data_IF_645698242031
#
_entry.id   IF_645698242031
#
_cell.length_a   1.000
_cell.length_b   1.000
_cell.length_c   1.000
_cell.angle_alpha   90.00
_cell.angle_beta   90.00
_cell.angle_gamma   90.00
#
_symmetry.space_group_name_H-M   'P 1'
#
loop_
_entity.id
_entity.type
_entity.pdbx_description
1 polymer ?
#
# COMPACT_ATOMS: atom_id res chain seq x y z
N UNK A 1 8.94 4.53 -12.65
CA UNK A 1 10.72 5.46 -11.78
C UNK A 1 11.84 4.73 -11.83
N UNK A 2 13.55 5.52 -11.65
CA UNK A 2 14.14 4.85 -11.55
C UNK A 2 14.40 4.69 -9.86
N UNK A 3 15.23 3.33 -9.73
CA UNK A 3 15.51 3.22 -7.87
C UNK A 3 16.72 3.47 -8.13
N UNK A 4 17.44 4.68 -7.23
CA UNK A 4 18.80 4.82 -7.03
C UNK A 4 19.44 4.17 -5.70
N UNK A 5 20.34 2.83 -5.71
CA UNK A 5 20.53 2.43 -4.57
C UNK A 5 22.16 3.11 -4.47
N UNK A 6 23.52 3.48 -4.90
CA UNK A 6 24.03 4.46 -4.39
C UNK A 6 24.91 5.05 -5.83
N UNK A 7 25.95 5.32 -5.98
CA UNK A 7 26.30 5.91 -6.84
C UNK A 7 26.69 4.94 -8.10
N UNK A 8 26.60 5.36 -9.21
CA UNK A 8 26.55 4.31 -10.12
C UNK A 8 25.68 3.19 -10.47
N UNK A 9 24.55 2.84 -8.93
CA UNK A 9 23.79 1.56 -9.29
C UNK A 9 22.30 1.71 -9.09
N UNK A 10 21.88 1.78 -10.38
CA UNK A 10 20.64 2.68 -10.47
C UNK A 10 19.63 1.48 -11.46
N UNK A 11 18.61 1.17 -11.59
CA UNK A 11 17.54 0.46 -12.26
C UNK A 11 15.97 1.05 -12.25
N UNK A 12 15.59 0.87 -13.90
CA UNK A 12 14.13 1.39 -14.27
C UNK A 12 13.21 0.28 -13.29
N UNK A 13 12.41 0.65 -12.69
CA UNK A 13 11.13 0.25 -11.75
C UNK A 13 9.82 0.58 -12.55
N UNK A 14 9.10 -0.65 -13.11
CA UNK A 14 8.14 -0.55 -13.60
C UNK A 14 7.02 -1.52 -12.86
N UNK A 15 5.85 -1.03 -13.23
CA UNK A 15 4.43 -2.19 -13.16
C UNK A 15 4.13 -3.22 -14.03
N UNK A 16 3.73 -4.56 -13.57
CA UNK A 16 2.97 -5.29 -14.59
C UNK A 16 2.35 -5.24 -14.93
N UNK A 17 1.86 -3.91 -15.34
CA UNK A 17 0.87 -3.86 -16.48
C UNK A 17 1.14 -3.04 -17.76
N UNK A 18 0.57 -3.24 -18.66
CA UNK A 18 0.37 -2.69 -20.22
C UNK A 18 0.48 -1.33 -20.09
N UNK A 19 1.40 -0.54 -20.96
CA UNK A 19 0.86 0.96 -21.37
C UNK A 19 0.27 1.70 -21.80
N UNK A 20 -0.41 2.48 -21.22
CA UNK A 20 -1.47 2.86 -21.97
C UNK A 20 -2.70 3.67 -20.92
N UNK A 21 -3.52 4.27 -21.74
CA UNK A 21 -5.14 4.34 -21.09
C UNK A 21 -5.43 3.00 -20.82
N UNK A 22 -6.52 2.76 -19.42
CA UNK A 22 -7.04 2.37 -18.88
C UNK A 22 -8.30 3.34 -18.53
N UNK A 23 -9.10 2.51 -19.16
CA UNK A 23 -10.80 2.96 -18.56
C UNK A 23 -11.66 2.58 -17.96
N UNK A 24 -12.31 2.81 -17.74
CA UNK A 24 -13.23 2.09 -15.97
C UNK A 24 -13.64 0.51 -16.44
N UNK A 25 -13.67 -0.04 -17.39
CA UNK A 25 -14.02 -1.10 -17.88
C UNK A 25 -12.92 -1.87 -17.78
N UNK A 26 -11.59 -1.49 -18.21
CA UNK A 26 -9.75 -1.61 -17.80
C UNK A 26 -9.67 -1.51 -16.61
N UNK A 27 -10.30 -0.65 -15.71
CA UNK A 27 -9.68 -0.88 -14.09
C UNK A 27 -10.56 -1.52 -13.60
N UNK A 28 -11.47 -1.80 -13.74
CA UNK A 28 -12.21 -3.21 -13.05
C UNK A 28 -11.66 -4.50 -13.63
N UNK A 29 -11.66 -4.82 -14.83
CA UNK A 29 -10.79 -6.17 -14.94
C UNK A 29 -9.30 -6.22 -14.56
N UNK A 30 -8.80 -5.55 -14.45
CA UNK A 30 -7.01 -5.57 -14.83
C UNK A 30 -7.06 -4.77 -13.35
N UNK A 31 -7.45 -3.88 -12.71
CA UNK A 31 -6.61 -3.32 -11.59
C UNK A 31 -7.60 -3.64 -10.40
N UNK A 32 -8.58 -3.87 -10.72
CA UNK A 32 -9.27 -4.10 -8.89
C UNK A 32 -9.33 -5.57 -8.57
N UNK A 33 -8.81 -6.43 -9.45
CA UNK A 33 -8.22 -7.73 -8.62
C UNK A 33 -6.86 -7.87 -7.74
N UNK A 34 -6.35 -6.27 -8.18
CA UNK A 34 -5.23 -6.10 -7.25
C UNK A 34 -5.22 -4.77 -6.86
N UNK A 35 -6.31 -4.40 -6.52
CA UNK A 35 -5.89 -2.42 -5.96
C UNK A 35 -5.51 -2.27 -4.99
N UNK A 36 -5.83 -3.59 -3.52
CA UNK A 36 -5.24 -3.47 -2.46
C UNK A 36 -4.38 -4.19 -2.48
N UNK A 37 -4.20 -5.75 -2.53
CA UNK A 37 -3.46 -6.35 -2.53
C UNK A 37 -3.64 -7.43 -3.28
N UNK A 38 -2.52 -7.61 -4.14
CA UNK A 38 -2.34 -9.07 -5.21
C UNK A 38 -2.33 -10.25 -4.32
N UNK A 39 -2.51 -11.62 -4.74
CA UNK A 39 -2.63 -13.08 -4.77
C UNK A 39 -1.61 -12.97 -3.80
N UNK A 40 0.06 -12.70 -4.47
CA UNK A 40 1.06 -13.31 -4.07
C UNK A 40 1.79 -12.14 -3.23
N UNK A 41 1.07 -11.59 -1.89
CA UNK A 41 1.13 -10.50 -1.03
C UNK A 41 1.99 -9.11 -1.56
N UNK A 42 1.85 -8.54 -3.02
CA UNK A 42 2.35 -7.58 -3.34
C UNK A 42 1.34 -6.84 -3.70
N UNK A 43 2.25 -5.65 -3.54
CA UNK A 43 1.12 -4.56 -3.38
C UNK A 43 0.45 -4.35 -5.15
N UNK A 44 -0.67 -4.07 -4.80
CA UNK A 44 -1.45 -3.59 -6.87
C UNK A 44 0.19 -2.47 -7.06
N UNK A 45 -0.70 -2.31 -8.67
CA UNK A 45 0.49 -1.37 -9.66
C UNK A 45 0.14 -0.10 -8.84
N UNK A 46 -1.06 0.71 -8.53
CA UNK A 46 -1.12 2.50 -8.21
C UNK A 46 -1.15 2.42 -6.79
N UNK A 47 -0.04 2.14 -5.94
CA UNK A 47 0.16 2.29 -4.64
C UNK A 47 1.14 3.26 -4.20
N UNK A 48 1.64 3.79 -4.94
CA UNK A 48 2.32 4.47 -4.47
C UNK A 48 1.84 6.48 -5.18
N UNK A 49 1.82 7.23 -4.42
CA UNK A 49 1.18 8.48 -4.53
C UNK A 49 2.37 9.90 -5.49
N UNK A 50 3.51 9.63 -4.94
CA UNK A 50 4.83 9.92 -5.28
C UNK A 50 5.26 9.99 -6.42
N UNK A 51 4.51 9.48 -7.55
CA UNK A 51 5.18 9.14 -8.69
C UNK A 51 3.75 8.88 -9.68
N UNK A 52 2.90 9.61 -9.45
CA UNK A 52 1.33 9.97 -9.91
C UNK A 52 1.12 11.35 -9.81
N UNK A 53 0.24 11.79 -11.14
CA UNK A 53 -0.14 13.12 -11.40
C UNK A 53 -1.83 12.60 -11.20
N UNK A 54 -2.40 13.46 -10.64
CA UNK A 54 -3.96 13.78 -10.03
C UNK A 54 -4.35 14.96 -10.92
N UNK A 55 -5.68 14.62 -11.30
CA UNK A 55 -6.26 15.87 -11.47
C UNK A 55 -7.00 16.82 -10.51
N UNK A 56 -6.70 17.82 -10.00
CA UNK A 56 -7.45 18.26 -8.65
C UNK A 56 -8.54 18.27 -8.79
N UNK A 57 -9.54 18.91 -9.74
CA UNK A 57 -11.41 18.75 -9.85
C UNK A 57 -11.37 16.96 -9.76
N UNK A 58 -10.95 15.66 -10.16
CA UNK A 58 -11.31 14.12 -9.20
C UNK A 58 -11.15 14.32 -7.46
N UNK A 59 -9.76 14.87 -7.77
CA UNK A 59 -9.65 14.84 -5.45
C UNK A 59 -10.85 15.72 -5.20
N UNK A 60 -10.85 17.01 -5.49
CA UNK A 60 -11.87 17.38 -4.98
C UNK A 60 -13.17 16.86 -4.76
N UNK A 61 -14.03 16.29 -6.19
CA UNK A 61 -15.20 15.96 -6.88
C UNK A 61 -15.41 14.18 -5.37
N UNK A 62 -14.35 13.66 -5.52
CA UNK A 62 -14.37 12.58 -4.53
C UNK A 62 -13.52 12.73 -3.24
N UNK A 63 -13.79 13.99 -2.74
CA UNK A 63 -12.98 14.34 -1.79
C UNK A 63 -12.01 13.39 -0.84
N UNK A 64 -11.24 13.17 -2.11
CA UNK A 64 -9.93 12.40 -1.90
C UNK A 64 -9.01 13.12 -0.71
N UNK A 65 -9.03 12.64 0.38
CA UNK A 65 -7.29 13.10 0.97
C UNK A 65 -6.59 12.26 1.96
N UNK A 66 -5.41 12.75 2.57
CA UNK A 66 -4.80 11.59 3.35
C UNK A 66 -5.74 11.40 4.82
N UNK A 67 -5.25 9.82 5.06
CA UNK A 67 -5.98 9.51 6.51
C UNK A 67 -4.53 10.17 7.63
N UNK A 68 -5.49 11.19 8.04
CA UNK A 68 -4.78 11.54 9.36
C UNK A 68 -3.85 10.18 10.38
N UNK A 69 -4.81 9.53 10.79
CA UNK A 69 -5.10 8.66 11.45
C UNK A 69 -4.20 7.22 10.82
N UNK A 70 -3.81 7.25 9.68
CA UNK A 70 -2.37 6.64 9.03
C UNK A 70 -1.29 7.07 8.79
N UNK A 71 -0.46 7.09 10.13
CA UNK A 71 0.61 7.46 9.33
C UNK A 71 1.77 7.15 8.71
N UNK A 72 2.16 5.47 8.38
CA UNK A 72 2.35 4.89 7.72
C UNK A 72 1.96 4.08 6.89
N UNK A 73 2.39 4.14 5.35
CA UNK A 73 1.55 3.45 4.50
C UNK A 73 0.37 4.38 3.69
N UNK A 74 0.06 5.35 4.04
CA UNK A 74 -1.00 6.63 3.98
C UNK A 74 -1.37 6.23 2.24
N UNK A 75 0.02 6.16 1.10
CA UNK A 75 -0.04 5.91 -0.04
C UNK A 75 -1.32 4.89 -0.20
N UNK A 76 -1.07 3.46 1.06
CA UNK A 76 -1.90 2.70 0.43
C UNK A 76 -3.64 2.64 0.42
N UNK A 77 -3.89 3.50 1.29
CA UNK A 77 -5.36 3.65 1.55
C UNK A 77 -6.09 4.90 0.65
N UNK A 78 -5.06 6.09 0.47
CA UNK A 78 -5.06 6.97 -0.87
C UNK A 78 -5.74 6.15 -2.10
N UNK A 79 -4.18 5.52 -2.91
CA UNK A 79 -4.28 4.99 -4.14
C UNK A 79 -5.61 4.00 -4.41
N UNK A 80 -6.09 3.13 -3.10
CA UNK A 80 -6.95 2.43 -3.08
C UNK A 80 -8.29 2.94 -3.71
N UNK A 81 -8.42 4.34 -2.69
CA UNK A 81 -9.92 5.13 -2.79
C UNK A 81 -9.43 5.99 -4.69
N UNK A 82 -8.47 6.31 -4.84
CA UNK A 82 -8.34 6.32 -6.24
C UNK A 82 -8.61 5.85 -7.17
N UNK A 83 -7.88 4.86 -6.73
CA UNK A 83 -8.00 3.66 -8.24
C UNK A 83 -9.39 3.61 -7.94
N UNK A 84 -10.22 3.30 -7.20
CA UNK A 84 -11.70 2.88 -7.33
C UNK A 84 -12.50 3.56 -7.89
N UNK A 85 -11.95 5.35 -7.36
CA UNK A 85 -12.97 6.42 -8.10
C UNK A 85 -12.97 6.53 -9.60
N UNK A 86 -11.35 6.39 -9.74
CA UNK A 86 -10.82 6.63 -11.01
C UNK A 86 -11.90 5.73 -12.47
N UNK A 87 -12.20 7.19 -13.38
CA UNK A 87 -13.18 6.45 -14.25
C UNK A 87 -11.72 6.25 -15.54
N UNK A 88 -10.54 6.57 -15.76
CA UNK A 88 -9.68 6.35 -15.80
C UNK A 88 -8.18 6.91 -15.58
N UNK A 89 -6.82 6.20 -15.65
CA UNK A 89 -5.75 6.79 -15.90
C UNK A 89 -5.17 6.39 -17.06
N UNK A 90 -3.97 6.95 -17.33
CA UNK A 90 -2.83 6.60 -18.38
C UNK A 90 -1.56 6.40 -17.50
N UNK A 91 -0.90 4.52 -17.66
CA UNK A 91 0.14 4.21 -17.43
C UNK A 91 1.13 4.62 -18.42
N UNK A 92 2.67 5.24 -17.79
CA UNK A 92 3.85 5.80 -18.98
C UNK A 92 4.66 4.70 -18.41
N UNK A 93 5.02 4.27 -19.17
CA UNK A 93 5.82 2.91 -18.88
C UNK A 93 7.23 3.70 -19.08
N UNK A 94 8.47 3.09 -18.92
CA UNK A 94 9.61 3.31 -18.89
C UNK A 94 10.62 4.40 -19.08
N UNK A 95 9.60 5.73 -19.28
CA UNK A 95 10.64 7.17 -19.02
C UNK A 95 10.90 7.70 -17.75
N UNK A 96 11.20 6.60 -16.28
CA UNK A 96 12.08 7.10 -15.29
C UNK A 96 11.97 8.39 -14.84
N UNK A 97 10.70 8.93 -15.08
CA UNK A 97 10.85 10.64 -14.88
C UNK A 97 10.70 11.08 -13.54
N UNK A 98 10.66 9.73 -12.23
CA UNK A 98 10.86 10.21 -10.75
C UNK A 98 12.18 9.06 -10.36
N UNK A 99 12.97 9.66 -9.58
CA UNK A 99 14.34 9.33 -9.24
C UNK A 99 14.10 8.95 -7.86
N UNK A 100 14.04 7.55 -7.62
CA UNK A 100 13.98 7.46 -6.20
C UNK A 100 15.03 6.97 -5.52
N UNK A 101 15.83 7.98 -4.55
CA UNK A 101 17.17 7.47 -3.23
C UNK A 101 16.67 6.59 -2.43
N UNK A 102 17.72 5.83 -1.97
CA UNK A 102 17.77 4.95 -0.83
C UNK A 102 18.55 5.47 0.08
N UNK A 103 18.07 6.50 0.85
CA UNK A 103 18.67 7.27 1.76
C UNK A 103 18.18 6.35 3.34
N UNK A 104 19.98 6.08 3.67
CA UNK A 104 19.27 5.59 5.13
C UNK A 104 18.42 6.41 6.37
N UNK A 105 18.38 5.51 7.05
CA UNK A 105 17.87 6.04 8.51
C UNK A 105 16.36 6.72 7.79
N UNK A 106 15.83 6.78 7.02
CA UNK A 106 14.22 7.09 6.60
C UNK A 106 13.29 6.91 6.94
N UNK A 107 12.07 7.31 7.20
CA UNK A 107 11.16 6.32 7.73
C UNK A 107 10.55 5.25 7.00
N UNK A 108 11.23 4.54 6.06
CA UNK A 108 10.71 3.88 5.32
C UNK A 108 11.53 2.53 5.63
N UNK A 109 12.88 2.57 6.31
CA UNK A 109 14.44 1.49 6.89
C UNK A 109 14.29 2.06 8.38
N UNK A 110 13.64 2.43 8.91
CA UNK A 110 13.77 2.47 10.83
C UNK A 110 12.44 1.68 11.06
N UNK A 111 12.88 0.97 12.07
CA UNK A 111 11.96 0.21 13.30
C UNK A 111 10.52 1.09 13.90
N UNK A 112 9.32 0.78 13.54
CA UNK A 112 8.00 1.50 14.09
C UNK A 112 7.73 1.31 15.24
N UNK A 113 7.77 1.73 16.21
CA UNK A 113 6.83 1.05 17.41
C UNK A 113 5.87 1.63 17.69
N UNK A 114 4.63 0.52 17.24
CA UNK A 114 3.07 1.21 17.38
C UNK A 114 2.52 0.71 15.87
N UNK A 115 3.22 0.10 14.73
CA UNK A 115 3.21 0.20 13.48
C UNK A 115 1.94 -0.40 13.12
N UNK A 116 1.77 -1.35 13.72
CA UNK A 116 0.76 -2.67 14.20
C UNK A 116 -0.33 -2.21 14.12
N UNK A 117 -0.87 -1.54 15.27
CA UNK A 117 -1.92 -0.59 15.51
C UNK A 117 -2.31 0.44 14.43
N UNK A 118 -1.80 1.23 13.75
CA UNK A 118 -2.24 2.21 12.65
C UNK A 118 -2.45 1.12 11.49
N UNK A 119 -1.44 0.12 11.00
CA UNK A 119 -2.04 -0.85 9.97
C UNK A 119 -3.25 -1.56 10.73
N UNK A 120 -4.03 -1.72 11.69
CA UNK A 120 -5.40 -2.05 12.28
C UNK A 120 -6.24 -1.03 11.76
N UNK A 121 -5.74 0.32 12.13
CA UNK A 121 -6.56 1.27 12.00
C UNK A 121 -6.49 1.72 10.12
N UNK A 122 -5.77 1.59 9.56
CA UNK A 122 -5.78 1.65 8.38
C UNK A 122 -6.78 0.22 7.67
N UNK A 123 -6.83 -0.87 8.06
CA UNK A 123 -7.51 -1.68 7.18
C UNK A 123 -9.21 -1.96 8.09
N UNK A 124 -9.10 -0.92 9.38
CA UNK A 124 -10.40 -0.61 9.87
C UNK A 124 -11.27 0.30 8.81
N UNK A 125 -10.91 1.27 8.26
CA UNK A 125 -10.93 2.33 7.35
C UNK A 125 -11.23 1.44 6.16
N UNK A 126 -10.43 0.81 5.53
CA UNK A 126 -10.67 -0.34 3.84
C UNK A 126 -12.18 -0.63 4.36
N UNK A 127 -11.98 -1.30 5.37
CA UNK A 127 -13.58 -2.11 5.72
C UNK A 127 -14.45 -1.78 5.09
N UNK A 128 -14.60 -0.56 6.15
CA UNK A 128 -15.50 0.50 6.61
C UNK A 128 -16.27 1.34 5.40
N UNK A 129 -15.43 1.73 3.54
CA UNK A 129 -15.53 1.76 3.02
C UNK A 129 -15.94 0.51 1.68
N UNK A 130 -15.03 -0.63 1.63
CA UNK A 130 -14.89 -1.55 0.57
C UNK A 130 -15.93 -2.65 0.97
N UNK A 131 -16.63 -2.58 2.29
CA UNK A 131 -17.50 -3.44 2.72
C UNK A 131 -19.06 -3.31 2.08
N UNK A 132 -18.64 -1.82 2.04
CA UNK A 132 -20.25 -1.15 1.00
C UNK A 132 -20.15 -1.53 0.24
N UNK A 133 -19.18 -1.96 -0.91
CA UNK A 133 -18.97 -2.10 -2.55
C UNK A 133 -19.82 -3.14 -2.89
N UNK A 134 -20.74 -2.79 -4.14
CA UNK A 134 -21.20 -4.27 -4.39
C UNK A 134 -20.72 -4.74 -5.68
N UNK A 135 -20.33 -3.48 -6.41
CA UNK A 135 -19.87 -3.85 -7.49
C UNK A 135 -18.57 -4.89 -7.72
N UNK A 136 -17.82 -4.71 -6.65
CA UNK A 136 -16.50 -5.85 -7.15
C UNK A 136 -16.56 -6.22 -5.53
N UNK A 137 -16.01 -7.38 -5.21
CA UNK A 137 -15.85 -8.18 -3.77
C UNK A 137 -14.24 -8.32 -3.59
N UNK A 138 -13.98 -7.65 -2.72
CA UNK A 138 -12.65 -6.84 -1.93
C UNK A 138 -12.03 -7.54 -0.52
N UNK A 139 -12.85 -8.30 -0.20
CA UNK A 139 -13.18 -9.10 0.96
C UNK A 139 -11.37 -9.87 1.05
N UNK A 140 -11.00 -10.48 0.61
CA UNK A 140 -9.59 -11.22 0.22
C UNK A 140 -8.55 -10.39 0.02
N UNK A 141 -8.90 -9.37 -0.89
CA UNK A 141 -7.86 -8.21 -0.99
C UNK A 141 -7.16 -7.54 0.61
N UNK A 142 -8.33 -6.98 1.51
CA UNK A 142 -8.17 -6.84 2.58
C UNK A 142 -7.77 -7.64 3.86
N UNK A 143 -8.03 -9.51 3.52
CA UNK A 143 -7.68 -10.23 4.11
C UNK A 143 -5.92 -10.13 4.03
N UNK A 144 -5.74 -10.51 2.96
CA UNK A 144 -4.31 -10.30 2.35
C UNK A 144 -3.14 -8.88 2.56
N UNK A 145 -4.08 -8.02 3.04
CA UNK A 145 -3.37 -6.61 3.41
C UNK A 145 -3.28 -6.73 4.75
N UNK A 146 -4.09 -7.18 6.01
CA UNK A 146 -3.53 -7.50 7.16
C UNK A 146 -2.40 -8.54 7.05
N UNK A 147 -2.60 -9.42 6.35
CA UNK A 147 -2.08 -11.01 6.71
C UNK A 147 -0.61 -10.24 6.01
N UNK A 148 -0.14 -9.25 4.96
CA UNK A 148 1.52 -8.57 4.68
C UNK A 148 1.70 -7.72 5.69
N UNK A 149 0.77 -6.92 6.53
CA UNK A 149 1.27 -6.45 7.58
C UNK A 149 1.68 -6.62 8.49
N UNK A 150 1.18 -8.05 9.15
CA UNK A 150 1.61 -8.65 9.77
C UNK A 150 3.04 -9.25 10.07
N UNK A 151 2.99 -9.85 8.52
CA UNK A 151 4.57 -10.38 8.10
C UNK A 151 5.50 -9.18 8.16
N UNK A 152 5.21 -8.36 7.92
CA UNK A 152 6.16 -6.74 7.43
C UNK A 152 6.49 -6.52 8.89
N UNK A 153 5.17 -6.43 10.00
CA UNK A 153 5.82 -6.13 11.36
C UNK A 153 6.86 -7.05 11.90
N UNK A 154 5.82 -8.20 11.87
CA UNK A 154 6.86 -9.34 12.63
C UNK A 154 8.53 -9.72 12.18
N UNK A 155 8.69 -9.30 10.77
CA UNK A 155 9.83 -9.24 10.08
C UNK A 155 10.91 -7.80 10.85
N UNK A 156 10.10 -6.53 11.10
CA UNK A 156 10.73 -5.47 11.36
C UNK A 156 10.96 -5.11 13.24
N UNK A 157 10.48 -6.60 14.05
CA UNK A 157 10.82 -6.44 15.55
C UNK A 157 12.27 -6.62 15.62
N UNK A 158 12.93 -7.42 14.59
CA UNK A 158 14.24 -8.21 14.86
C UNK A 158 15.16 -6.91 15.04
N UNK A 159 14.88 -5.37 14.17
CA UNK A 159 15.25 -4.16 14.28
C UNK A 159 15.13 -3.32 15.18
N UNK A 160 14.15 -3.60 16.29
CA UNK A 160 13.98 -2.80 17.37
C UNK A 160 14.63 -2.77 18.84
N UNK A 161 16.06 -3.40 18.21
CA UNK A 161 17.18 -3.27 19.38
C UNK A 161 16.54 -3.69 20.84
N UNK A 162 15.78 -4.20 21.07
CA UNK A 162 14.65 -4.66 22.16
C UNK A 162 15.17 -6.32 22.33
N UNK A 163 15.02 -6.90 23.72
CA UNK A 163 15.82 -7.93 23.73
C UNK A 163 14.59 -9.23 23.05
N UNK A 164 15.36 -10.38 22.96
CA UNK A 164 14.45 -11.92 22.25
C UNK A 164 13.13 -12.13 23.51
N UNK A 165 13.01 -11.54 24.63
CA UNK A 165 11.78 -11.75 24.99
C UNK A 165 10.87 -11.35 24.90
N UNK A 166 11.41 -10.04 25.02
CA UNK A 166 10.74 -8.54 24.10
C UNK A 166 9.95 -8.72 22.87
N UNK A 167 10.79 -9.00 22.54
CA UNK A 167 10.96 -9.57 20.57
C UNK A 167 9.54 -10.28 20.06
N UNK A 168 9.51 -11.31 21.25
CA UNK A 168 8.75 -12.87 21.25
C UNK A 168 7.19 -11.82 21.62
N UNK A 169 7.58 -11.50 22.81
CA UNK A 169 5.97 -10.95 23.60
C UNK A 169 5.62 -9.83 22.30
N UNK A 170 6.22 -9.15 21.28
CA UNK A 170 5.79 -8.26 20.58
C UNK A 170 5.34 -9.07 18.97
N UNK A 171 5.66 -10.36 18.84
CA UNK A 171 5.32 -11.07 18.03
C UNK A 171 4.08 -12.07 17.79
N UNK A 172 4.18 -12.25 19.20
CA UNK A 172 2.87 -13.24 20.21
C UNK A 172 1.25 -11.88 19.69
N UNK A 173 1.85 -10.99 20.27
CA UNK A 173 0.38 -9.94 20.43
C UNK A 173 0.25 -9.34 19.19
N UNK A 174 0.66 -9.37 18.01
CA UNK A 174 0.53 -9.38 16.43
C UNK A 174 -0.08 -10.79 16.35
N UNK A 175 0.25 -11.79 16.26
CA UNK A 175 -0.12 -12.92 16.03
C UNK A 175 -1.54 -13.56 16.84
N UNK A 176 -1.57 -12.61 18.11
CA UNK A 176 -3.05 -12.64 19.04
C UNK A 176 -3.83 -12.21 18.56
N UNK A 177 -3.42 -11.06 18.25
CA UNK A 177 -4.89 -9.63 17.78
C UNK A 177 -5.87 -10.35 17.10
N UNK A 178 -6.82 -9.59 17.20
CA UNK A 178 -8.25 -9.92 16.39
C UNK A 178 -8.59 -9.70 15.35
N UNK A 179 -7.74 -8.38 14.91
CA UNK A 179 -7.54 -7.86 13.41
C UNK A 179 -6.94 -9.23 12.71
N UNK A 180 -6.08 -9.95 13.14
CA UNK A 180 -5.34 -10.64 12.16
C UNK A 180 -6.20 -12.37 12.08
N UNK A 181 -6.67 -12.95 13.56
CA UNK A 181 -7.61 -14.13 13.54
C UNK A 181 -9.37 -13.35 12.40
N UNK A 182 -9.12 -12.68 12.37
CA UNK A 182 -10.43 -12.10 11.37
C UNK A 182 -10.12 -12.25 9.74
N UNK A 183 -8.43 -12.01 9.45
CA UNK A 183 -8.54 -12.10 8.09
C UNK A 183 -8.42 -13.25 7.88
#
# INVERSE_FOLDING_TARGET
YIRVLDEGNQYLKTLDIQEGRYDKAAIREKIFPQLIMGENLEYGPLLSVWHCLYRTEFLKEHQLTFDEEVRWSEDNIFSAFAGYYADSFYYLKGEGLYHYYNNPGTITTAYRPGAWNVYCTMNRHLHQFFDSVSEYDFQRQLKLHMIFYACNCMGQVGQSGESKEKQMEIRKRILNSQELKEA
#
